data_IF_547710574381
#
_entry.id   IF_547710574381
#
_cell.length_a   1.000
_cell.length_b   1.000
_cell.length_c   1.000
_cell.angle_alpha   90.00
_cell.angle_beta   90.00
_cell.angle_gamma   90.00
#
_symmetry.space_group_name_H-M   'P 1'
#
loop_
_entity.id
_entity.type
_entity.pdbx_description
1 polymer ?
#
# COMPACT_ATOMS: atom_id res chain seq x y z
N UNK A 1 -19.33 -9.95 4.24
CA UNK A 1 -18.21 -10.25 3.65
C UNK A 1 -17.57 -10.85 2.47
N UNK A 2 -18.05 -11.82 1.82
CA UNK A 2 -17.58 -12.68 1.07
C UNK A 2 -17.73 -11.91 -0.17
N UNK A 3 -19.05 -11.29 -0.44
CA UNK A 3 -19.19 -10.35 -1.54
C UNK A 3 -18.01 -9.40 -1.70
N UNK A 4 -18.25 -8.79 -0.53
CA UNK A 4 -16.68 -7.41 -1.02
C UNK A 4 -15.73 -8.01 -0.86
N UNK A 5 -15.20 -9.12 -0.33
CA UNK A 5 -13.89 -9.79 -1.20
C UNK A 5 -13.86 -10.51 -2.22
N UNK A 6 -14.98 -10.81 -2.97
CA UNK A 6 -14.53 -11.08 -4.58
C UNK A 6 -14.54 -10.07 -5.13
N UNK A 7 -15.18 -9.25 -4.80
CA UNK A 7 -15.02 -7.72 -5.89
C UNK A 7 -14.06 -7.34 -6.06
N UNK A 8 -13.26 -6.97 -4.39
CA UNK A 8 -12.02 -6.61 -4.34
C UNK A 8 -10.67 -7.58 -5.33
N UNK A 9 -10.90 -9.16 -5.22
CA UNK A 9 -10.45 -9.73 -5.82
C UNK A 9 -10.60 -9.55 -7.62
N UNK A 10 -11.67 -9.46 -7.73
CA UNK A 10 -11.91 -8.73 -9.56
C UNK A 10 -11.44 -7.35 -9.67
N UNK A 11 -11.46 -6.31 -8.61
CA UNK A 11 -10.59 -5.60 -9.02
C UNK A 11 -8.75 -5.35 -9.17
N UNK A 12 -8.25 -6.29 -8.21
CA UNK A 12 -6.66 -6.30 -8.24
C UNK A 12 -6.72 -6.89 -9.27
N UNK A 13 -7.28 -7.90 -9.82
CA UNK A 13 -6.77 -8.85 -11.30
C UNK A 13 -7.40 -7.96 -12.27
N UNK A 14 -7.84 -6.66 -12.49
CA UNK A 14 -8.67 -5.92 -13.39
C UNK A 14 -9.53 -6.86 -14.13
N UNK A 15 -10.66 -6.74 -13.60
CA UNK A 15 -11.47 -7.74 -13.85
C UNK A 15 -13.37 -7.05 -13.98
N UNK A 16 -12.95 -6.24 -13.24
CA UNK A 16 -14.14 -5.22 -12.73
C UNK A 16 -14.43 -4.48 -13.17
N UNK A 17 -13.63 -3.57 -14.06
CA UNK A 17 -13.96 -2.41 -14.85
C UNK A 17 -13.26 -2.84 -16.64
N UNK A 18 -14.05 -2.55 -17.68
CA UNK A 18 -13.64 -2.21 -18.68
C UNK A 18 -12.29 -2.08 -19.24
N UNK A 19 -11.25 -2.80 -19.68
CA UNK A 19 -9.79 -1.89 -20.28
C UNK A 19 -9.93 -1.05 -21.43
N UNK A 20 -9.16 0.16 -21.18
CA UNK A 20 -9.39 0.61 -22.35
C UNK A 20 -7.60 0.83 -23.26
N UNK A 21 -7.63 0.05 -24.36
CA UNK A 21 -6.38 -0.13 -25.11
C UNK A 21 -5.57 0.74 -25.23
N UNK A 22 -5.87 2.21 -25.38
CA UNK A 22 -5.67 3.66 -25.37
C UNK A 22 -4.81 4.15 -24.28
N UNK A 23 -5.28 3.53 -23.07
CA UNK A 23 -4.34 3.80 -22.05
C UNK A 23 -3.13 3.71 -21.83
N UNK A 24 -2.41 4.57 -21.37
CA UNK A 24 -1.33 4.27 -21.54
C UNK A 24 -0.63 3.44 -20.55
N UNK A 25 0.15 2.13 -21.03
CA UNK A 25 0.55 1.36 -20.09
C UNK A 25 1.12 1.25 -18.89
N UNK A 26 0.91 0.89 -17.82
CA UNK A 26 2.19 0.77 -16.83
C UNK A 26 3.37 1.20 -17.22
N UNK A 27 4.32 0.17 -18.02
CA UNK A 27 5.40 -0.23 -18.26
C UNK A 27 5.99 1.37 -18.68
N UNK A 28 5.35 2.73 -19.37
CA UNK A 28 5.61 3.77 -19.21
C UNK A 28 5.39 4.86 -17.71
N UNK A 29 4.71 4.38 -17.37
CA UNK A 29 4.32 5.18 -16.10
C UNK A 29 5.67 4.58 -15.11
N UNK A 30 6.37 3.56 -14.99
CA UNK A 30 7.25 2.93 -14.42
C UNK A 30 8.59 3.48 -15.13
N UNK A 31 8.91 3.33 -16.36
CA UNK A 31 9.80 4.31 -16.82
C UNK A 31 10.15 5.53 -16.91
N UNK A 32 9.00 6.64 -16.27
CA UNK A 32 9.06 7.58 -15.93
C UNK A 32 9.37 8.03 -14.27
N UNK A 33 8.99 7.27 -13.59
CA UNK A 33 9.18 7.02 -12.23
C UNK A 33 10.90 6.50 -12.37
N UNK A 34 11.08 5.63 -12.99
CA UNK A 34 12.73 5.27 -13.01
C UNK A 34 13.77 6.40 -13.01
N UNK A 35 13.33 7.33 -14.52
CA UNK A 35 14.01 8.35 -15.05
C UNK A 35 13.67 9.11 -13.82
N UNK A 36 12.91 9.57 -13.00
CA UNK A 36 12.78 10.90 -11.88
C UNK A 36 14.01 10.30 -11.05
N UNK A 37 13.76 8.90 -10.12
CA UNK A 37 14.49 8.25 -9.33
C UNK A 37 15.84 8.08 -10.03
N UNK A 38 16.24 8.02 -11.02
CA UNK A 38 17.99 8.45 -11.57
C UNK A 38 18.02 9.55 -11.60
N UNK A 39 17.56 10.74 -11.85
CA UNK A 39 17.99 12.28 -11.57
C UNK A 39 17.93 12.76 -10.25
N UNK A 40 17.27 12.21 -9.01
CA UNK A 40 16.86 12.36 -7.66
C UNK A 40 18.29 11.65 -6.97
N UNK A 41 18.86 10.84 -7.63
CA UNK A 41 20.15 10.12 -7.28
C UNK A 41 21.49 10.80 -8.03
N UNK A 42 21.08 11.30 -9.08
CA UNK A 42 22.45 12.32 -9.31
C UNK A 42 22.58 13.45 -9.00
N UNK A 43 21.09 13.75 -8.49
CA UNK A 43 21.01 14.98 -7.39
C UNK A 43 22.26 14.90 -6.23
N UNK A 44 21.82 13.98 -5.49
CA UNK A 44 22.18 13.75 -4.52
C UNK A 44 20.91 13.35 -3.33
N UNK A 45 19.94 13.57 -4.12
CA UNK A 45 18.73 14.01 -2.81
C UNK A 45 18.26 12.50 -2.24
N UNK A 46 18.16 11.45 -3.35
CA UNK A 46 18.02 10.03 -2.66
C UNK A 46 19.29 9.22 -2.96
N UNK A 47 19.45 8.18 -1.82
CA UNK A 47 20.66 6.79 -2.50
C UNK A 47 19.71 6.12 -3.61
N UNK A 48 20.84 5.41 -4.16
CA UNK A 48 20.43 4.26 -4.92
C UNK A 48 20.36 3.20 -3.54
N UNK A 49 18.84 2.29 -4.08
CA UNK A 49 18.62 1.14 -3.50
C UNK A 49 19.27 -0.14 -4.55
N UNK A 50 20.49 -1.06 -3.88
CA UNK A 50 21.19 -1.66 -4.39
C UNK A 50 20.14 -3.10 -4.45
N UNK A 51 19.04 -3.24 -3.60
CA UNK A 51 17.78 -3.96 -4.20
C UNK A 51 16.18 -3.64 -4.50
N UNK A 52 16.63 -2.54 -5.61
CA UNK A 52 15.87 -2.27 -6.50
C UNK A 52 15.73 -3.51 -7.58
N UNK A 53 13.85 -4.15 -7.74
CA UNK A 53 13.76 -5.17 -8.96
C UNK A 53 13.11 -4.10 -10.01
N UNK A 54 13.51 -5.11 -11.06
CA UNK A 54 12.40 -5.29 -12.04
C UNK A 54 11.62 -6.01 -12.49
N UNK A 55 10.12 -6.37 -12.27
CA UNK A 55 9.71 -7.35 -12.47
C UNK A 55 9.30 -7.60 -14.38
N UNK A 56 9.20 -8.28 -15.22
CA UNK A 56 9.07 -8.56 -16.17
C UNK A 56 8.65 -9.78 -17.03
N UNK A 57 7.56 -9.97 -17.84
CA UNK A 57 7.08 -11.29 -18.04
C UNK A 57 8.53 -11.56 -19.70
N UNK A 58 8.68 -12.59 -19.52
CA UNK A 58 9.56 -13.14 -20.72
C UNK A 58 8.46 -13.45 -21.71
N UNK A 59 9.16 -13.99 -22.85
CA UNK A 59 9.32 -14.53 -24.00
C UNK A 59 8.40 -15.86 -23.78
N UNK A 60 8.84 -16.63 -23.03
CA UNK A 60 8.19 -18.01 -22.30
C UNK A 60 7.03 -17.80 -21.48
N UNK A 61 6.24 -16.83 -21.72
CA UNK A 61 5.16 -16.39 -20.60
C UNK A 61 5.40 -16.34 -19.13
N UNK A 62 7.07 -16.59 -18.59
CA UNK A 62 7.51 -16.70 -17.08
C UNK A 62 7.47 -15.33 -16.99
N UNK A 63 7.14 -15.05 -15.36
CA UNK A 63 7.40 -13.94 -15.08
C UNK A 63 9.10 -13.95 -13.94
N UNK A 64 9.81 -12.76 -14.36
CA UNK A 64 11.24 -12.93 -14.12
C UNK A 64 11.08 -11.41 -12.92
N UNK A 65 11.94 -11.72 -11.84
CA UNK A 65 12.92 -10.38 -11.23
C UNK A 65 14.20 -10.49 -11.60
N UNK A 66 14.19 -9.13 -12.14
CA UNK A 66 15.93 -8.68 -11.94
C UNK A 66 16.18 -7.56 -11.12
N UNK A 67 17.14 -8.21 -10.62
CA UNK A 67 17.76 -8.03 -9.43
C UNK A 67 19.36 -7.26 -9.44
N UNK A 68 19.98 -6.08 -9.54
CA UNK A 68 21.48 -5.76 -10.32
C UNK A 68 21.40 -6.71 -11.18
N UNK A 69 22.35 -7.87 -11.46
CA UNK A 69 23.07 -8.76 -12.43
C UNK A 69 22.00 -9.78 -12.56
N UNK A 70 21.48 -10.21 -11.46
CA UNK A 70 20.74 -11.56 -11.32
C UNK A 70 19.37 -11.45 -11.87
N UNK A 71 19.18 -12.40 -12.88
CA UNK A 71 17.27 -12.66 -13.08
C UNK A 71 17.03 -14.36 -12.54
N UNK A 72 15.88 -13.93 -12.28
CA UNK A 72 15.58 -15.08 -11.40
C UNK A 72 13.95 -15.17 -11.71
N UNK A 73 13.39 -16.58 -12.26
CA UNK A 73 11.78 -16.83 -12.36
C UNK A 73 11.03 -16.57 -11.07
N UNK A 74 9.89 -15.88 -11.31
CA UNK A 74 9.64 -15.91 -9.55
C UNK A 74 7.75 -16.06 -10.17
N UNK A 75 7.66 -16.86 -10.25
CA UNK A 75 6.41 -17.79 -10.97
C UNK A 75 5.34 -18.01 -10.15
N UNK A 76 5.96 -18.84 -9.18
CA UNK A 76 5.24 -18.98 -7.61
C UNK A 76 4.71 -17.99 -6.62
N UNK A 77 5.71 -16.30 -6.92
CA UNK A 77 5.36 -15.56 -6.37
C UNK A 77 4.36 -15.09 -6.78
N UNK A 78 4.09 -14.94 -8.17
CA UNK A 78 2.45 -14.30 -8.68
C UNK A 78 1.69 -14.69 -8.90
N UNK A 79 0.96 -13.14 -7.55
CA UNK A 79 -0.50 -14.11 -7.36
C UNK A 79 -1.69 -14.20 -8.61
N UNK A 80 -1.36 -14.08 -9.67
CA UNK A 80 -2.54 -14.12 -10.63
C UNK A 80 -1.78 -13.43 -11.88
N UNK A 81 -2.23 -13.93 -12.86
CA UNK A 81 -2.02 -13.27 -14.43
C UNK A 81 -2.77 -11.54 -14.69
N UNK A 82 -1.43 -10.68 -15.06
CA UNK A 82 -2.23 -9.35 -15.25
C UNK A 82 -2.89 -9.01 -16.48
N UNK A 83 -3.96 -8.50 -16.86
CA UNK A 83 -4.45 -7.97 -18.73
C UNK A 83 -3.09 -7.39 -18.94
N UNK A 84 -3.34 -7.09 -20.21
CA UNK A 84 -2.36 -6.00 -21.16
C UNK A 84 -2.33 -4.57 -20.39
N UNK A 85 -1.56 -4.01 -20.51
CA UNK A 85 -0.72 -2.84 -20.04
C UNK A 85 -0.91 -3.13 -18.80
N UNK A 86 -1.05 -3.34 -17.84
CA UNK A 86 -0.67 -4.00 -16.46
C UNK A 86 1.05 -4.44 -16.40
N UNK A 87 1.48 -3.96 -15.10
CA UNK A 87 2.74 -4.57 -14.71
C UNK A 87 2.80 -4.76 -13.69
N UNK A 88 3.65 -5.53 -13.00
CA UNK A 88 4.10 -5.87 -11.42
C UNK A 88 5.60 -5.15 -11.11
N UNK A 89 5.20 -4.53 -9.66
CA UNK A 89 6.40 -4.11 -9.14
C UNK A 89 6.69 -5.09 -7.70
N UNK A 90 7.74 -4.47 -7.11
CA UNK A 90 7.78 -4.67 -5.41
C UNK A 90 7.66 -3.50 -4.91
N UNK A 91 6.59 -3.42 -3.76
CA UNK A 91 6.11 -2.42 -3.09
C UNK A 91 7.32 -1.06 -2.77
N UNK A 92 8.52 -1.54 -2.68
CA UNK A 92 9.86 -0.89 -2.45
C UNK A 92 10.14 -0.17 -3.61
N UNK A 93 9.58 -0.36 -4.77
CA UNK A 93 10.19 0.45 -6.49
C UNK A 93 9.51 1.48 -6.28
N UNK A 94 8.80 1.82 -5.58
CA UNK A 94 7.92 3.25 -6.12
C UNK A 94 7.13 3.94 -4.63
N UNK A 95 7.33 3.35 -3.52
CA UNK A 95 6.62 3.97 -2.41
C UNK A 95 7.57 3.57 -1.14
N UNK A 96 7.68 4.65 -0.34
CA UNK A 96 8.59 4.31 0.73
C UNK A 96 8.15 3.90 1.63
N UNK A 97 8.33 2.97 2.61
CA UNK A 97 8.28 2.14 3.58
C UNK A 97 8.52 3.20 5.16
N UNK A 98 7.88 3.61 5.26
CA UNK A 98 8.52 4.08 7.55
C UNK A 98 8.14 3.79 8.31
N UNK A 99 9.27 3.08 9.17
CA UNK A 99 8.42 2.01 10.33
C UNK A 99 8.38 3.30 11.32
N UNK A 100 7.56 3.06 12.17
CA UNK A 100 7.31 3.44 13.81
C UNK A 100 8.25 3.25 14.54
N UNK A 101 8.28 4.22 15.81
CA UNK A 101 9.00 4.12 16.90
C UNK A 101 7.75 4.53 18.62
N UNK A 102 8.15 4.02 19.30
CA UNK A 102 7.45 4.02 20.63
C UNK A 102 8.29 5.38 21.40
N UNK A 103 7.21 6.07 21.95
CA UNK A 103 7.73 7.25 23.05
C UNK A 103 7.57 7.06 24.52
N UNK A 104 8.14 7.39 25.19
CA UNK A 104 8.21 7.05 26.62
C UNK A 104 6.94 8.16 27.19
N UNK A 105 6.84 7.18 28.52
CA UNK A 105 4.89 8.13 28.54
C UNK A 105 5.07 9.72 29.15
N UNK A 106 6.56 10.17 29.28
CA UNK A 106 6.82 11.26 29.67
C UNK A 106 6.83 12.31 28.39
N UNK A 107 6.93 11.41 27.41
CA UNK A 107 7.24 12.32 25.92
C UNK A 107 6.05 12.44 25.22
N UNK A 108 4.72 12.09 25.37
CA UNK A 108 3.50 12.05 24.99
C UNK A 108 2.50 12.65 25.93
N UNK A 109 1.29 13.21 25.66
CA UNK A 109 0.33 13.55 26.54
C UNK A 109 -1.11 13.39 25.71
N UNK A 110 -2.31 14.07 26.53
CA UNK A 110 -3.57 14.24 25.96
C UNK A 110 -4.38 15.73 26.20
N UNK A 111 -2.98 16.30 26.08
CA UNK A 111 -3.60 17.71 26.47
C UNK A 111 -3.42 18.57 24.95
N UNK A 112 -3.58 18.23 23.89
CA UNK A 112 -3.21 18.68 22.35
C UNK A 112 -1.76 19.30 22.08
N UNK A 113 -0.51 19.13 22.89
CA UNK A 113 0.11 19.44 22.87
C UNK A 113 1.70 19.02 22.25
N UNK A 114 2.05 19.44 20.99
CA UNK A 114 2.62 19.03 20.10
C UNK A 114 1.86 18.40 18.82
N UNK A 115 2.45 17.10 17.83
CA UNK A 115 1.80 16.90 17.21
C UNK A 115 0.80 15.31 17.23
N UNK A 116 0.29 14.86 16.63
CA UNK A 116 -0.97 13.88 17.32
C UNK A 116 0.24 12.77 17.38
N UNK A 117 -0.03 11.96 18.31
CA UNK A 117 0.52 10.61 18.35
C UNK A 117 -0.25 9.28 17.91
N UNK A 118 -0.08 8.64 16.93
CA UNK A 118 -0.57 7.27 16.62
C UNK A 118 -0.26 5.95 17.30
N UNK A 119 -1.09 5.15 17.89
CA UNK A 119 -0.36 4.46 19.30
C UNK A 119 -0.54 2.80 18.26
N UNK A 120 -1.44 2.71 17.37
CA UNK A 120 -1.73 1.71 17.11
C UNK A 120 -3.38 1.26 16.47
N UNK A 121 -4.03 0.00 16.47
CA UNK A 121 -5.53 0.02 15.74
C UNK A 121 -6.10 0.57 16.61
N UNK A 122 -6.16 0.58 17.73
CA UNK A 122 -7.27 1.64 18.71
C UNK A 122 -7.78 2.71 17.98
N UNK A 123 -6.43 3.17 17.83
CA UNK A 123 -6.74 4.65 16.86
C UNK A 123 -7.34 4.53 15.38
N UNK A 124 -7.77 3.28 15.01
CA UNK A 124 -7.96 3.28 13.89
C UNK A 124 -9.96 2.78 13.71
N UNK A 125 -10.12 3.80 13.45
CA UNK A 125 -11.83 3.53 13.12
C UNK A 125 -12.58 3.53 11.74
N UNK A 126 -12.84 2.57 10.69
CA UNK A 126 -13.30 2.81 9.87
C UNK A 126 -12.84 3.36 8.46
N UNK A 127 -11.47 3.21 8.20
CA UNK A 127 -10.70 3.91 7.53
C UNK A 127 -10.17 4.97 7.83
N UNK A 128 -10.67 5.91 9.16
CA UNK A 128 -10.54 6.62 9.88
C UNK A 128 -9.24 6.98 10.66
N UNK A 129 -8.70 7.70 11.47
CA UNK A 129 -7.97 8.35 12.40
C UNK A 129 -8.11 8.92 13.43
N UNK A 130 -8.45 8.51 14.84
CA UNK A 130 -9.08 8.86 16.11
C UNK A 130 -7.50 9.87 16.79
N UNK A 131 -7.59 10.84 16.96
CA UNK A 131 -6.52 11.17 17.34
C UNK A 131 -6.88 11.60 18.75
N UNK A 132 -6.18 10.89 19.66
CA UNK A 132 -6.22 11.03 21.33
C UNK A 132 -5.23 11.43 22.20
N UNK A 133 -3.90 11.65 21.62
CA UNK A 133 -2.63 11.90 21.72
C UNK A 133 -1.90 12.73 20.92
N UNK A 134 -1.13 13.39 21.87
CA UNK A 134 0.21 14.12 21.20
C UNK A 134 1.12 14.15 21.72
N UNK A 135 3.00 14.72 20.94
CA UNK A 135 4.01 14.64 21.38
C UNK A 135 4.30 15.85 20.83
N UNK A 136 5.24 16.46 21.83
CA UNK A 136 6.14 17.79 21.53
C UNK A 136 7.30 17.39 20.23
N UNK A 137 7.85 15.89 21.41
CA UNK A 137 9.59 15.59 20.53
C UNK A 137 9.08 14.38 19.68
N UNK A 138 8.31 14.94 18.78
CA UNK A 138 7.78 13.47 17.81
C UNK A 138 9.79 13.42 16.59
N UNK A 139 9.55 11.56 16.60
CA UNK A 139 10.96 11.10 16.23
C UNK A 139 11.07 10.42 14.69
N UNK A 140 9.24 10.07 14.91
CA UNK A 140 8.98 9.13 13.52
C UNK A 140 7.45 10.22 13.33
N UNK A 141 7.86 10.73 11.75
CA UNK A 141 7.20 11.70 11.23
C UNK A 141 6.24 11.19 9.97
N UNK A 142 4.71 10.88 9.79
CA UNK A 142 4.06 10.25 8.73
C UNK A 142 3.38 11.62 8.39
N UNK A 143 2.96 12.09 7.56
CA UNK A 143 2.04 12.79 6.52
C UNK A 143 1.12 12.69 5.59
N UNK A 144 0.30 13.93 5.72
CA UNK A 144 -1.21 13.84 4.85
C UNK A 144 -0.64 13.34 3.26
N UNK A 145 -1.26 11.94 3.14
CA UNK A 145 -1.15 11.43 1.79
C UNK A 145 -0.11 10.00 2.04
N UNK A 146 -0.02 9.85 3.26
CA UNK A 146 0.41 8.39 3.68
C UNK A 146 -0.59 7.72 3.98
N UNK A 147 0.18 6.32 3.25
CA UNK A 147 -1.03 5.47 4.27
C UNK A 147 -0.61 4.53 5.28
N UNK A 148 -1.74 4.35 6.08
CA UNK A 148 -0.93 3.97 7.57
C UNK A 148 -1.22 2.48 7.59
N UNK A 149 -0.68 1.29 7.67
CA UNK A 149 -0.67 -0.08 8.18
C UNK A 149 -0.06 -0.39 9.69
N UNK A 150 -0.98 -1.08 10.46
CA UNK A 150 -1.09 -1.63 11.30
C UNK A 150 -0.41 -3.12 11.33
N UNK A 151 0.82 -3.08 12.22
CA UNK A 151 2.04 -4.42 11.68
C UNK A 151 1.93 -4.79 12.71
N UNK A 152 1.43 -4.82 14.31
CA UNK A 152 1.99 -5.59 15.53
C UNK A 152 0.23 -5.10 15.68
N UNK A 153 0.30 -6.33 17.02
CA UNK A 153 -1.46 -6.90 17.64
C UNK A 153 -2.11 -6.83 16.96
N UNK A 154 -3.13 -5.89 16.58
CA UNK A 154 -4.09 -6.12 15.42
C UNK A 154 -3.69 -5.63 14.29
N UNK A 155 -3.06 -6.20 13.35
CA UNK A 155 -2.50 -6.41 11.94
C UNK A 155 -3.59 -6.13 11.33
N UNK A 156 -2.99 -5.18 9.78
CA UNK A 156 -3.71 -5.11 8.70
C UNK A 156 -4.72 -4.10 8.78
N UNK A 157 -4.76 -3.48 9.81
CA UNK A 157 -5.81 -2.38 9.77
C UNK A 157 -5.16 -1.09 8.70
N UNK A 158 -6.37 -0.54 8.15
CA UNK A 158 -5.66 0.65 6.59
C UNK A 158 -6.48 1.62 7.67
N UNK A 159 -5.42 2.98 7.45
CA UNK A 159 -6.20 4.48 7.09
C UNK A 159 -5.32 5.03 6.35
N UNK A 160 -6.19 6.41 5.34
CA UNK A 160 -5.35 7.16 5.14
C UNK A 160 -5.02 8.04 6.36
N UNK A 161 -3.55 9.27 5.94
CA UNK A 161 -3.44 10.13 7.07
C UNK A 161 -3.82 11.19 5.57
N UNK A 162 -5.21 11.85 6.65
CA UNK A 162 -5.66 13.29 6.07
C UNK A 162 -5.74 14.10 6.55
N UNK A 163 -5.10 14.54 7.86
CA UNK A 163 -4.73 15.22 8.96
C UNK A 163 -3.85 15.89 9.05
N UNK A 164 -3.13 15.55 8.33
CA UNK A 164 -1.49 16.21 8.40
C UNK A 164 -0.33 15.36 9.50
N UNK A 165 0.50 16.15 10.19
CA UNK A 165 1.74 15.80 10.52
C UNK A 165 1.83 14.38 11.87
N UNK A 166 1.69 13.36 12.07
CA UNK A 166 1.20 12.85 13.35
C UNK A 166 2.93 11.77 13.81
N UNK A 167 2.93 11.97 14.97
CA UNK A 167 4.23 10.69 14.48
C UNK A 167 3.49 9.13 15.28
N UNK A 168 4.09 8.22 15.00
CA UNK A 168 3.85 6.68 14.48
C UNK A 168 4.44 5.89 15.66
N UNK A 169 3.84 5.11 16.38
CA UNK A 169 4.54 3.69 17.15
C UNK A 169 4.75 2.41 16.84
N UNK A 170 5.24 2.14 16.75
CA UNK A 170 6.01 0.63 16.52
C UNK A 170 5.06 -0.02 15.88
N UNK A 171 4.11 -0.36 16.38
CA UNK A 171 2.42 -1.30 16.03
C UNK A 171 2.23 -0.46 14.64
N UNK A 172 2.88 0.32 13.89
CA UNK A 172 2.64 1.17 12.79
C UNK A 172 3.44 1.45 11.71
N UNK A 173 2.85 1.19 10.22
CA UNK A 173 4.19 1.40 9.29
C UNK A 173 3.18 2.43 8.03
N UNK A 174 3.93 3.43 8.13
CA UNK A 174 3.56 4.41 7.32
C UNK A 174 4.34 4.07 5.65
N UNK A 175 3.12 3.76 4.75
CA UNK A 175 3.19 3.39 3.10
C UNK A 175 3.64 5.48 2.96
N UNK A 176 4.51 5.57 1.91
CA UNK A 176 4.48 6.89 1.68
C UNK A 176 4.42 7.05 0.12
N UNK A 177 3.69 7.58 -0.25
CA UNK A 177 3.58 7.89 -1.89
C UNK A 177 4.53 9.08 -2.57
N UNK A 178 5.71 8.90 -3.15
CA UNK A 178 7.02 9.78 -3.66
C UNK A 178 6.43 10.39 -4.86
N UNK A 179 5.81 9.16 -5.77
CA UNK A 179 6.14 9.57 -7.22
C UNK A 179 4.34 10.01 -7.63
N UNK A 180 3.32 10.58 -6.86
CA UNK A 180 2.06 10.82 -7.50
C UNK A 180 1.27 9.36 -7.79
N UNK A 181 1.33 8.10 -7.02
CA UNK A 181 0.86 6.93 -7.34
C UNK A 181 -0.75 6.94 -6.99
N UNK A 182 -1.69 6.63 -7.53
CA UNK A 182 -3.18 6.53 -6.39
C UNK A 182 -3.42 5.81 -5.64
N UNK A 183 -3.11 6.14 -4.40
CA UNK A 183 -3.15 5.94 -2.62
C UNK A 183 -4.31 5.48 -2.53
N UNK A 184 -5.32 5.24 -3.21
CA UNK A 184 -6.37 4.56 -2.63
C UNK A 184 -6.59 3.06 -3.56
N UNK A 185 -6.15 3.46 -4.93
CA UNK A 185 -5.76 1.88 -5.54
C UNK A 185 -4.26 0.62 -4.70
N UNK A 186 -3.09 1.82 -4.23
CA UNK A 186 -2.15 0.81 -3.48
C UNK A 186 -3.20 0.41 -2.08
N UNK A 187 -3.99 1.25 -1.11
CA UNK A 187 -4.67 0.67 -0.42
C UNK A 187 -5.43 -0.94 -0.83
N UNK A 188 -6.44 -0.88 -1.42
CA UNK A 188 -6.62 -2.26 -2.23
C UNK A 188 -5.80 -2.91 -2.32
N UNK A 189 -4.39 -2.75 -2.97
CA UNK A 189 -3.24 -4.02 -3.00
C UNK A 189 -3.14 -4.26 -1.73
N UNK A 190 -2.94 -3.38 -0.86
CA UNK A 190 -2.66 -3.76 0.57
C UNK A 190 -3.80 -4.84 1.68
N UNK A 191 -4.78 -4.33 1.04
CA UNK A 191 -6.11 -5.05 2.13
C UNK A 191 -6.16 -6.08 1.34
N UNK A 192 -6.15 -6.55 0.25
CA UNK A 192 -5.55 -7.83 -0.76
C UNK A 192 -4.88 -8.80 0.21
N UNK A 193 -3.57 -8.31 0.00
CA UNK A 193 -2.19 -9.31 0.34
C UNK A 193 -2.65 -9.33 2.17
N UNK A 194 -2.86 -8.66 2.80
CA UNK A 194 -3.05 -8.23 4.04
C UNK A 194 -4.12 -9.41 4.48
N UNK A 195 -5.49 -9.64 3.43
CA UNK A 195 -6.26 -11.04 3.83
C UNK A 195 -5.93 -11.88 3.24
N UNK A 196 -4.70 -11.94 2.32
CA UNK A 196 -4.21 -13.79 1.99
C UNK A 196 -3.29 -13.91 3.25
N UNK A 197 -2.40 -12.31 3.54
CA UNK A 197 -1.57 -13.74 4.55
C UNK A 197 -2.41 -13.87 5.70
N UNK A 198 -2.99 -13.04 6.29
CA UNK A 198 -4.29 -13.75 7.60
C UNK A 198 -4.91 -15.08 6.81
N UNK A 199 -5.22 -15.71 5.86
CA UNK A 199 -6.21 -16.99 5.93
C UNK A 199 -4.83 -17.58 5.40
N UNK A 200 -3.72 -17.42 5.06
CA UNK A 200 -2.66 -18.75 4.96
C UNK A 200 -2.02 -18.88 6.21
N UNK A 201 -2.19 -17.92 7.52
CA UNK A 201 -1.66 -18.07 8.00
C UNK A 201 -2.22 -18.48 9.32
N UNK A 202 -3.64 -19.28 9.13
CA UNK A 202 -4.31 -20.43 10.24
C UNK A 202 -4.44 -19.94 11.65
N UNK A 203 -3.95 -19.03 11.90
CA UNK A 203 -3.42 -18.47 13.33
C UNK A 203 -2.83 -17.31 13.69
N UNK A 204 -2.47 -17.22 14.57
CA UNK A 204 -1.66 -16.11 15.52
C UNK A 204 -0.60 -15.57 14.61
N UNK A 205 -1.36 -14.18 14.00
CA UNK A 205 0.37 -13.74 13.41
C UNK A 205 1.45 -12.83 14.60
N UNK A 206 2.30 -13.44 14.70
CA UNK A 206 3.07 -12.47 15.69
C UNK A 206 2.90 -10.76 15.55
N UNK A 207 3.08 -10.72 13.99
CA UNK A 207 3.25 -9.45 13.39
C UNK A 207 3.66 -9.32 12.20
N UNK A 208 3.43 -8.43 11.19
CA UNK A 208 4.00 -8.07 9.84
C UNK A 208 4.90 -7.48 9.95
N UNK A 209 6.74 -8.13 9.58
CA UNK A 209 7.64 -7.33 9.11
C UNK A 209 7.82 -6.01 8.07
N UNK A 210 8.93 -5.00 8.24
CA UNK A 210 9.02 -4.65 7.24
C UNK A 210 9.17 -5.40 6.13
N UNK A 211 10.21 -6.22 5.72
CA UNK A 211 10.55 -6.64 5.06
C UNK A 211 9.47 -7.78 4.02
N UNK A 212 8.17 -8.23 4.80
CA UNK A 212 6.87 -8.35 4.58
C UNK A 212 6.39 -7.64 3.31
N UNK A 213 6.39 -6.36 3.92
CA UNK A 213 5.65 -5.14 2.93
C UNK A 213 6.35 -4.88 1.53
N UNK A 214 7.69 -4.90 2.07
CA UNK A 214 8.58 -3.81 1.22
C UNK A 214 8.72 -5.02 -0.24
N UNK A 215 8.37 -6.34 0.46
CA UNK A 215 8.52 -7.49 -0.69
C UNK A 215 7.52 -7.39 -1.33
N UNK A 216 6.40 -7.33 -1.03
CA UNK A 216 5.00 -7.35 -1.47
C UNK A 216 5.14 -7.48 -3.25
N UNK A 217 3.98 -8.03 -4.00
CA UNK A 217 4.13 -7.94 -5.37
C UNK A 217 2.97 -7.08 -5.59
N UNK A 218 2.84 -5.94 -6.68
CA UNK A 218 1.73 -4.84 -6.46
C UNK A 218 1.28 -5.35 -7.89
N UNK A 219 0.31 -5.30 -7.85
CA UNK A 219 -0.20 -5.15 -10.03
C UNK A 219 -0.46 -3.53 -9.79
N UNK A 220 0.20 -2.83 -10.92
CA UNK A 220 -0.08 -1.41 -11.40
C UNK A 220 -0.62 -1.30 -12.85
N UNK A 221 -2.17 -0.90 -12.60
CA UNK A 221 -2.70 -0.63 -14.01
C UNK A 221 -2.36 0.38 -14.58
N UNK A 222 -2.66 0.87 -15.73
CA UNK A 222 -2.81 2.49 -16.40
C UNK A 222 -3.83 3.33 -15.74
N UNK A 223 -2.63 4.59 -15.11
CA UNK A 223 -3.32 5.54 -13.95
C UNK A 223 -4.59 6.26 -14.28
N UNK A 224 -5.39 5.73 -15.29
CA UNK A 224 -6.79 6.11 -15.58
C UNK A 224 -7.71 4.96 -14.85
N UNK A 225 -6.85 3.63 -15.47
CA UNK A 225 -8.07 2.58 -15.07
C UNK A 225 -7.59 2.31 -13.53
N UNK A 226 -6.55 2.96 -12.46
CA UNK A 226 -6.68 2.75 -11.40
C UNK A 226 -7.63 3.34 -10.96
N UNK A 227 -8.03 4.88 -11.33
CA UNK A 227 -9.36 5.57 -10.78
C UNK A 227 -10.08 5.00 -11.07
N UNK A 228 -10.56 4.44 -12.44
CA UNK A 228 -12.12 3.89 -12.82
C UNK A 228 -12.38 2.45 -11.36
N UNK A 229 -11.06 1.76 -11.70
CA UNK A 229 -11.51 0.55 -10.23
C UNK A 229 -11.83 1.17 -9.05
N UNK A 230 -11.28 2.35 -8.70
CA UNK A 230 -11.28 2.77 -7.54
C UNK A 230 -12.58 3.48 -6.72
N UNK A 231 -13.24 4.48 -8.19
CA UNK A 231 -14.53 5.17 -8.49
C UNK A 231 -15.62 3.89 -8.47
N UNK A 232 -15.71 2.42 -8.67
CA UNK A 232 -16.22 1.31 -8.88
C UNK A 232 -16.86 0.62 -8.26
N UNK A 233 -15.15 1.28 -7.15
CA UNK A 233 -15.58 0.31 -6.00
C UNK A 233 -16.24 1.16 -5.11
N UNK A 234 -16.26 2.24 -4.49
CA UNK A 234 -16.54 2.88 -3.83
C UNK A 234 -18.06 2.96 -3.54
N UNK A 235 -18.68 3.14 -5.35
CA UNK A 235 -19.86 3.17 -6.08
C UNK A 235 -20.81 2.10 -5.57
N UNK A 236 -20.40 0.69 -5.77
CA UNK A 236 -20.36 -0.77 -5.48
C UNK A 236 -20.07 -0.79 -4.11
N UNK A 237 -19.67 -0.46 -2.88
CA UNK A 237 -19.45 -0.88 -1.35
C UNK A 237 -20.55 0.25 -0.80
N UNK A 238 -21.02 1.20 -1.35
CA UNK A 238 -21.96 2.14 -0.65
C UNK A 238 -23.21 1.70 -1.11
N UNK A 239 -23.85 0.92 -2.42
CA UNK A 239 -24.90 0.34 -2.29
C UNK A 239 -24.77 -1.02 -1.77
N UNK A 240 -23.99 -2.01 -1.65
CA UNK A 240 -24.21 -2.85 -0.78
C UNK A 240 -24.32 -2.59 1.07
N UNK A 241 -23.83 -1.62 1.16
CA UNK A 241 -24.10 -0.69 2.63
C UNK A 241 -25.27 -0.67 3.38
N UNK A 242 -25.90 0.32 2.03
CA UNK A 242 -27.16 0.91 1.55
C UNK A 242 -28.48 -0.67 1.82
N UNK A 243 -27.90 -1.39 0.98
CA UNK A 243 -28.86 -2.68 1.70
C UNK A 243 -28.85 -3.42 2.46
N UNK A 244 -27.25 -3.39 2.95
CA UNK A 244 -27.38 -4.17 4.34
C UNK A 244 -28.00 -3.46 5.27
N UNK A 245 -28.08 -2.38 4.62
CA UNK A 245 -28.81 -1.31 6.25
C UNK A 245 -30.37 -1.32 6.05
N UNK A 246 -30.81 -1.86 4.56
CA UNK A 246 -32.25 -1.57 4.49
C UNK A 246 -32.89 -3.21 4.78
N UNK A 247 -32.15 -4.21 5.26
CA UNK A 247 -32.24 -5.71 5.38
C UNK A 247 -32.28 -5.74 7.07
N UNK A 248 -32.11 -4.96 8.19
CA UNK A 248 -31.70 -4.71 9.17
C UNK A 248 -32.73 -4.07 9.73
#
# INVERSE_FOLDING_TARGET
KLTKSKILDLAIRGKLVPQDPNDEPASVLLKRIRAEKEELIKQGKIKRDKKESIIFKGDDNSYYEKVGNNVNCIDEKIPFELPEGWAFIRLNTVWELISGRDLSPSEYNDKNDGIPYITGASNFKNGHVSLVRWTPVPQVITRRGDLLLTCKGTIGEIAHNNFGEAHIARQIMAIRNIYSLNVDFLALCIEYSMTKIKQAAKGLIPGISREDILNLVIPIPPTKEQENICNKLKVTFSAIEHIEKSLN
#
